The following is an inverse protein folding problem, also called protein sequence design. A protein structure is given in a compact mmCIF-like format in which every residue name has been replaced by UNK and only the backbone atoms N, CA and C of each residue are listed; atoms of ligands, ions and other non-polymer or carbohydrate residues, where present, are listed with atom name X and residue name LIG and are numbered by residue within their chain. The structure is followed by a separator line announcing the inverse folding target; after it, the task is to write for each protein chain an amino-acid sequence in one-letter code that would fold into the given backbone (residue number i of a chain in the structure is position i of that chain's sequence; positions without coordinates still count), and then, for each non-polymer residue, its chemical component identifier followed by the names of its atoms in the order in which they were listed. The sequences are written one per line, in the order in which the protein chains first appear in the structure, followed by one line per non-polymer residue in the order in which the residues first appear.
data_IF_392367612075
#
_entry.id   IF_392367612075
#
_cell.length_a   1.000
_cell.length_b   1.000
_cell.length_c   1.000
_cell.angle_alpha   90.00
_cell.angle_beta   90.00
_cell.angle_gamma   90.00
#
_symmetry.space_group_name_H-M   'P 1'
#
loop_
_entity.id
_entity.type
_entity.pdbx_description
1 polymer ?
#
# COMPACT_ATOMS: atom_id res chain seq x y z
N UNK A 1 18.20 -17.55 9.69
CA UNK A 1 19.46 -16.93 9.35
C UNK A 1 19.32 -15.44 10.45
N UNK A 2 20.41 -15.30 10.84
CA UNK A 2 20.83 -13.85 11.05
C UNK A 2 20.14 -12.50 10.62
N UNK A 3 19.40 -12.10 11.26
CA UNK A 3 18.45 -11.19 10.88
C UNK A 3 18.45 -9.60 12.25
N UNK A 4 18.07 -8.24 12.07
CA UNK A 4 18.21 -7.30 12.93
C UNK A 4 16.40 -7.45 12.91
N UNK A 5 15.73 -6.72 14.08
CA UNK A 5 14.39 -7.03 14.80
C UNK A 5 14.21 -5.43 14.58
N UNK A 6 12.93 -4.57 14.48
CA UNK A 6 12.31 -4.09 15.31
C UNK A 6 11.54 -3.81 15.22
N UNK A 7 11.27 -3.11 17.16
CA UNK A 7 10.74 -3.48 18.14
C UNK A 7 8.99 -3.07 17.81
N UNK A 8 8.43 -3.41 16.98
CA UNK A 8 7.16 -2.69 17.01
C UNK A 8 6.33 -3.60 17.81
N UNK A 9 6.41 -4.38 18.64
CA UNK A 9 5.20 -4.24 19.60
C UNK A 9 5.04 -3.37 20.25
N UNK A 10 6.12 -2.20 20.54
CA UNK A 10 6.16 -0.72 21.30
C UNK A 10 5.29 0.12 20.58
N UNK A 11 4.79 -0.24 19.52
CA UNK A 11 4.54 1.14 19.32
C UNK A 11 2.93 0.73 18.97
N UNK A 12 2.75 -0.46 19.29
CA UNK A 12 0.69 -1.23 19.12
C UNK A 12 0.02 -0.08 20.16
N UNK A 13 -0.15 0.13 20.96
CA UNK A 13 -0.76 1.08 21.60
C UNK A 13 -0.87 2.35 21.04
N UNK A 14 -0.42 2.87 20.90
CA UNK A 14 -0.26 4.28 20.10
C UNK A 14 -0.77 4.21 19.24
N UNK A 15 -0.55 2.84 17.83
CA UNK A 15 -1.14 3.07 16.81
C UNK A 15 -2.51 3.12 17.08
N UNK A 16 -3.09 1.65 17.79
CA UNK A 16 -4.60 1.58 18.09
C UNK A 16 -5.21 2.89 18.70
N UNK A 17 -4.33 3.87 19.52
CA UNK A 17 -5.52 5.13 19.80
C UNK A 17 -5.42 5.91 18.67
N UNK A 18 -4.28 5.98 17.73
CA UNK A 18 -4.33 6.73 16.63
C UNK A 18 -5.68 6.40 15.35
N UNK A 19 -5.76 4.90 16.00
CA UNK A 19 -6.72 4.27 14.58
C UNK A 19 -8.18 4.62 15.12
N UNK A 20 -8.31 5.02 16.72
CA UNK A 20 -9.68 5.37 17.31
C UNK A 20 -9.98 6.55 17.26
N UNK A 21 -8.83 7.50 17.25
CA UNK A 21 -9.00 8.56 16.92
C UNK A 21 -9.35 9.99 15.72
N UNK A 22 -8.86 9.01 14.80
CA UNK A 22 -8.91 9.49 13.45
C UNK A 22 -9.60 8.28 12.56
N UNK A 23 -11.02 8.18 12.87
CA UNK A 23 -11.67 7.41 12.12
C UNK A 23 -11.70 7.33 10.49
N UNK A 24 -10.82 8.24 9.99
CA UNK A 24 -11.48 8.49 8.59
C UNK A 24 -9.44 7.92 8.27
N UNK A 25 -8.69 7.35 8.90
CA UNK A 25 -7.44 7.14 8.59
C UNK A 25 -7.16 5.80 7.48
N UNK A 26 -8.38 4.92 7.80
CA UNK A 26 -8.64 3.55 7.16
C UNK A 26 -9.84 3.47 6.63
N UNK A 27 -9.69 3.57 5.46
CA UNK A 27 -11.09 3.40 4.28
C UNK A 27 -10.65 2.34 3.19
N UNK A 28 -11.98 1.80 3.32
CA UNK A 28 -13.35 1.48 3.92
C UNK A 28 -13.46 1.23 5.36
N UNK A 29 -14.10 1.09 6.07
CA UNK A 29 -14.11 0.82 7.54
C UNK A 29 -14.02 -0.82 7.17
N UNK A 30 -14.33 -1.13 6.88
CA UNK A 30 -14.50 -2.76 6.32
C UNK A 30 -12.63 -3.06 6.36
N UNK A 31 -11.83 -2.41 5.97
CA UNK A 31 -10.18 -2.80 5.49
C UNK A 31 -9.58 -2.04 7.20
N UNK A 32 -10.28 -0.91 8.08
CA UNK A 32 -9.91 -0.96 9.55
C UNK A 32 -9.76 -2.11 10.65
N UNK A 33 -11.44 -2.58 10.21
CA UNK A 33 -12.05 -3.45 11.02
C UNK A 33 -11.31 -4.77 10.78
N UNK A 34 -10.76 -4.74 9.45
CA UNK A 34 -9.68 -6.61 9.43
C UNK A 34 -8.36 -5.95 10.48
N UNK A 35 -7.36 -5.00 9.60
CA UNK A 35 -6.34 -4.52 10.42
C UNK A 35 -6.37 -4.99 11.61
N UNK A 36 -7.64 -3.91 12.52
CA UNK A 36 -7.54 -4.17 14.04
C UNK A 36 -8.13 -5.34 14.52
N UNK A 37 -8.78 -6.60 13.88
CA UNK A 37 -9.28 -7.73 14.46
C UNK A 37 -8.12 -8.51 13.90
N UNK A 38 -7.86 -8.50 13.17
CA UNK A 38 -6.55 -9.87 12.63
C UNK A 38 -4.84 -9.69 12.71
N UNK A 39 -4.95 -8.25 13.07
CA UNK A 39 -3.22 -8.10 13.24
C UNK A 39 -2.81 -7.39 14.60
N UNK A 40 -3.35 -6.43 15.40
CA UNK A 40 -3.47 -5.19 16.42
C UNK A 40 -3.75 -5.90 17.79
N UNK A 41 -5.47 -7.00 17.79
CA UNK A 41 -6.15 -7.08 18.79
C UNK A 41 -5.11 -8.29 19.26
N UNK A 42 -4.50 -9.19 18.11
CA UNK A 42 -4.14 -10.69 18.93
C UNK A 42 -2.42 -10.37 19.35
N UNK A 43 -1.57 -9.56 19.19
CA UNK A 43 -0.81 -8.74 19.93
C UNK A 43 -0.23 -8.71 18.35
N UNK A 44 0.60 -7.84 18.28
CA UNK A 44 1.91 -7.22 16.91
C UNK A 44 3.09 -7.95 17.31
N UNK A 45 3.79 -8.77 16.97
CA UNK A 45 4.92 -9.31 16.57
C UNK A 45 6.46 -8.02 16.08
N UNK A 46 7.81 -8.51 16.82
CA UNK A 46 8.46 -7.24 16.19
C UNK A 46 8.80 -7.54 14.74
N UNK A 47 9.00 -6.76 13.84
CA UNK A 47 9.54 -7.32 12.28
C UNK A 47 10.82 -7.38 12.10
N UNK A 48 10.73 -8.34 11.44
CA UNK A 48 12.52 -8.87 10.84
C UNK A 48 12.83 -7.72 9.66
N UNK A 49 13.89 -6.73 9.83
CA UNK A 49 14.19 -5.71 8.95
C UNK A 49 15.25 -5.87 8.64
N UNK A 50 15.81 -7.15 8.50
CA UNK A 50 17.26 -7.35 6.97
C UNK A 50 17.46 -8.89 6.65
N UNK A 51 17.96 -8.50 6.06
CA UNK A 51 18.19 -10.63 5.33
C UNK A 51 19.51 -10.39 4.80
N UNK A 52 20.57 -12.11 5.28
CA UNK A 52 21.70 -12.11 4.62
C UNK A 52 21.59 -13.20 3.57
N UNK A 53 21.05 -13.73 2.99
CA UNK A 53 20.39 -14.74 2.13
C UNK A 53 20.65 -14.44 0.70
N UNK A 54 20.44 -12.91 0.45
CA UNK A 54 20.96 -12.36 -1.08
C UNK A 54 21.69 -11.12 -0.82
N UNK A 55 21.96 -10.18 -2.04
CA UNK A 55 22.63 -8.85 -2.47
C UNK A 55 21.82 -8.04 -2.86
N UNK A 56 20.68 -8.29 -3.37
CA UNK A 56 19.76 -7.73 -4.09
C UNK A 56 18.96 -6.80 -3.07
N UNK A 57 19.45 -5.33 -2.72
CA UNK A 57 18.55 -4.20 -2.01
C UNK A 57 19.75 -3.41 -1.26
N UNK A 58 19.07 -2.31 -0.38
CA UNK A 58 19.67 -1.60 0.17
C UNK A 58 21.13 -2.20 1.43
N UNK A 59 22.34 -1.74 1.15
CA UNK A 59 22.88 -2.58 2.74
C UNK A 59 22.67 -1.95 3.62
N UNK A 60 22.76 -2.00 4.62
CA UNK A 60 22.64 -1.88 6.25
C UNK A 60 24.09 -1.25 6.99
N UNK A 61 23.69 0.28 7.10
CA UNK A 61 25.27 0.99 6.82
C UNK A 61 25.78 0.81 8.07
N UNK A 62 25.77 0.07 8.98
CA UNK A 62 26.25 -0.29 9.60
C UNK A 62 26.64 -1.71 10.02
N UNK A 63 26.26 -2.39 8.83
CA UNK A 63 26.81 -4.05 8.68
C UNK A 63 26.29 -4.45 7.11
N UNK A 64 27.23 -4.19 6.63
CA UNK A 64 26.74 -4.82 5.16
C UNK A 64 26.98 -6.55 4.56
N UNK A 65 26.72 -7.04 5.49
CA UNK A 65 26.50 -8.77 5.24
C UNK A 65 24.96 -8.65 5.38
N UNK A 66 24.00 -7.46 5.26
CA UNK A 66 22.53 -7.19 5.80
C UNK A 66 22.47 -6.36 4.88
N UNK A 67 20.98 -6.65 4.51
CA UNK A 67 20.08 -6.18 2.81
C UNK A 67 19.15 -5.69 3.79
N UNK A 68 18.61 -4.59 3.50
CA UNK A 68 17.52 -3.96 4.50
C UNK A 68 16.18 -4.55 4.10
N UNK A 69 15.33 -5.10 4.63
CA UNK A 69 14.12 -5.49 4.29
C UNK A 69 13.29 -4.86 3.19
N UNK A 70 13.03 -5.56 2.29
CA UNK A 70 12.05 -4.66 1.05
C UNK A 70 11.30 -3.31 1.03
N UNK A 71 10.26 -3.84 2.13
CA UNK A 71 9.22 -3.16 2.92
C UNK A 71 9.64 -2.04 3.75
N UNK A 72 10.68 -1.83 4.07
CA UNK A 72 11.01 -0.51 4.73
C UNK A 72 11.44 0.86 3.36
N UNK A 73 12.69 -0.30 2.84
CA UNK A 73 13.39 0.35 1.22
C UNK A 73 11.89 1.21 0.80
N UNK A 74 11.03 0.13 0.38
CA UNK A 74 9.74 0.68 -0.81
C UNK A 74 8.58 1.59 0.33
N UNK A 75 8.51 1.56 1.53
CA UNK A 75 7.51 2.47 2.22
C UNK A 75 8.25 3.74 2.00
N UNK A 76 9.43 3.66 2.45
CA UNK A 76 10.08 5.00 2.35
C UNK A 76 10.20 5.77 1.29
N UNK A 77 9.63 5.43 0.04
CA UNK A 77 9.61 6.12 -1.27
C UNK A 77 9.03 7.34 -1.21
N UNK A 78 7.40 7.18 -0.17
CA UNK A 78 6.82 8.04 0.09
C UNK A 78 7.42 9.88 0.58
N UNK A 79 8.21 9.78 1.69
CA UNK A 79 9.20 10.98 1.82
C UNK A 79 10.61 11.19 1.15
N UNK A 80 10.86 10.31 0.76
CA UNK A 80 12.62 10.64 -0.18
C UNK A 80 11.77 11.14 -1.94
N UNK A 81 11.40 10.58 -2.37
CA UNK A 81 10.67 11.34 -3.49
C UNK A 81 10.63 12.81 -2.94
N UNK A 82 9.96 13.04 -1.81
CA UNK A 82 10.08 14.56 -1.82
C UNK A 82 11.41 15.72 -1.10
N UNK A 83 12.00 14.70 -0.88
CA UNK A 83 13.93 14.84 -0.82
C UNK A 83 13.76 14.66 1.00
N UNK A 84 13.43 13.91 1.70
CA UNK A 84 13.32 13.65 3.22
C UNK A 84 14.90 12.56 3.13
N UNK A 85 15.84 13.10 4.01
CA UNK A 85 17.03 12.74 3.93
C UNK A 85 18.22 13.97 3.03
N UNK A 86 17.89 14.50 2.18
CA UNK A 86 18.41 15.58 1.51
C UNK A 86 18.45 16.93 1.80
N UNK A 87 19.38 17.66 1.04
CA UNK A 87 19.79 18.92 1.06
C UNK A 87 18.85 20.20 0.91
N UNK A 88 17.57 19.40 -0.20
CA UNK A 88 16.31 20.46 -0.56
C UNK A 88 15.21 19.72 0.20
N UNK A 89 14.43 19.87 0.93
CA UNK A 89 13.18 19.61 1.22
C UNK A 89 11.77 20.56 1.20
N UNK A 90 12.24 21.36 -0.16
CA UNK A 90 10.68 22.30 -0.24
C UNK A 90 9.42 21.37 -0.54
N UNK A 91 9.93 20.57 -0.68
CA UNK A 91 8.63 19.47 -0.96
C UNK A 91 8.20 18.92 -0.18
N UNK A 92 9.26 18.19 0.77
CA UNK A 92 8.71 17.55 2.12
C UNK A 92 7.87 18.33 2.73
N UNK A 93 8.18 19.76 3.18
CA UNK A 93 7.79 21.15 3.89
C UNK A 93 6.56 20.84 3.64
N UNK A 94 6.03 21.23 1.95
CA UNK A 94 4.53 21.52 1.46
C UNK A 94 3.95 20.29 1.23
N UNK A 95 4.24 19.23 0.83
CA UNK A 95 3.82 18.05 0.92
C UNK A 95 3.18 16.68 1.54
N UNK A 96 4.02 16.75 2.95
CA UNK A 96 3.84 15.52 3.69
C UNK A 96 3.21 16.55 4.89
N UNK A 97 2.06 15.74 5.67
CA UNK A 97 1.83 14.14 5.57
C UNK A 97 1.02 14.24 4.37
N UNK A 98 1.09 12.84 3.48
CA UNK A 98 0.43 12.62 2.12
C UNK A 98 -1.32 12.75 2.80
N UNK A 99 -1.79 13.48 1.91
CA UNK A 99 -3.89 13.37 2.32
C UNK A 99 -4.33 12.27 2.06
N UNK A 100 -3.87 11.55 1.18
CA UNK A 100 -4.46 10.13 0.84
C UNK A 100 -3.17 9.10 0.18
N UNK A 101 -3.62 8.16 0.46
CA UNK A 101 -2.32 6.73 0.09
C UNK A 101 -3.36 5.79 -0.66
N UNK A 102 -3.12 5.41 -1.75
CA UNK A 102 -4.35 5.10 -2.71
C UNK A 102 -3.36 3.40 -3.09
N UNK A 103 -4.27 2.47 -2.56
CA UNK A 103 -3.38 1.09 -2.35
C UNK A 103 -4.53 -0.14 -2.86
N UNK A 104 -3.81 -1.19 -3.04
CA UNK A 104 -4.94 -2.78 -3.42
C UNK A 104 -4.74 -2.75 -1.50
N UNK A 105 -5.77 -3.94 -1.63
CA UNK A 105 -6.17 -4.50 -0.07
C UNK A 105 -5.04 -5.27 0.26
N UNK A 106 -4.22 -5.66 -1.04
CA UNK A 106 -3.12 -7.24 -0.62
C UNK A 106 -1.89 -6.39 0.48
N UNK A 107 -1.61 -4.93 0.36
CA UNK A 107 -0.96 -4.25 0.74
C UNK A 107 -1.31 -3.80 1.74
N UNK A 108 -2.44 -3.24 2.42
CA UNK A 108 -3.13 -2.78 3.32
C UNK A 108 -2.01 -2.81 5.05
N UNK A 109 -2.01 -3.86 5.00
CA UNK A 109 -1.18 -4.12 6.58
C UNK A 109 0.20 -3.16 6.30
N UNK A 110 0.83 -3.10 5.59
CA UNK A 110 2.42 -2.99 5.04
C UNK A 110 2.11 -1.11 5.61
N UNK A 111 0.85 -0.45 4.97
CA UNK A 111 0.22 0.38 4.70
C UNK A 111 -0.04 1.19 5.84
N UNK A 112 -1.08 0.42 6.75
CA UNK A 112 -2.28 0.70 8.31
C UNK A 112 -0.73 0.63 9.22
N UNK A 113 -0.27 -0.66 9.29
CA UNK A 113 0.47 -1.05 10.39
C UNK A 113 1.98 -0.78 10.41
N UNK A 114 2.53 -1.07 9.71
CA UNK A 114 3.92 -0.68 9.28
C UNK A 114 4.49 0.42 9.45
N UNK A 115 3.74 0.78 7.86
CA UNK A 115 4.31 2.64 7.78
C UNK A 115 4.16 3.61 8.47
N UNK A 116 2.78 3.34 9.37
CA UNK A 116 2.46 4.28 10.56
C UNK A 116 3.47 4.18 11.77
N UNK A 117 4.19 3.01 11.98
CA UNK A 117 4.81 2.65 12.97
C UNK A 117 6.30 3.07 13.28
N UNK A 118 7.11 2.82 11.51
CA UNK A 118 8.33 3.29 11.42
C UNK A 118 8.23 4.99 11.42
N UNK A 119 6.73 5.53 11.13
CA UNK A 119 6.84 6.81 11.43
C UNK A 119 6.78 7.63 11.92
N UNK A 120 6.11 6.91 13.47
CA UNK A 120 6.01 6.73 14.91
C UNK A 120 7.54 7.01 15.55
N UNK A 121 8.33 6.17 14.93
CA UNK A 121 9.68 5.54 15.46
C UNK A 121 10.85 7.09 15.09
N UNK A 122 10.44 7.44 13.88
CA UNK A 122 11.02 8.53 13.00
C UNK A 122 10.56 9.96 13.79
N UNK A 123 9.98 9.94 14.95
CA UNK A 123 8.82 10.71 14.74
C UNK A 123 8.26 11.52 14.12
N UNK A 124 7.68 11.23 12.92
CA UNK A 124 7.22 12.10 11.66
C UNK A 124 5.66 11.92 11.39
N UNK A 125 5.36 12.82 10.88
CA UNK A 125 3.35 12.76 10.80
C UNK A 125 2.81 11.70 10.25
N UNK A 126 2.32 10.88 10.50
CA UNK A 126 1.48 10.15 10.10
C UNK A 126 0.44 10.40 8.78
N UNK A 127 0.20 9.60 7.65
CA UNK A 127 -0.67 10.29 6.14
C UNK A 127 -1.99 10.15 6.90
N UNK A 128 -2.88 11.32 6.59
CA UNK A 128 -4.10 11.65 6.79
C UNK A 128 -5.17 10.21 6.22
N UNK A 129 -4.76 9.61 5.48
CA UNK A 129 -6.13 8.87 4.71
C UNK A 129 -5.22 7.87 4.32
N UNK A 130 -5.37 6.43 4.23
CA UNK A 130 -5.03 5.19 3.58
C UNK A 130 -6.11 4.43 3.14
N UNK A 131 -6.42 4.86 1.54
CA UNK A 131 -7.30 4.35 1.37
C UNK A 131 -7.37 2.73 0.53
N UNK A 132 -7.75 1.69 0.63
CA UNK A 132 -7.43 0.32 0.47
C UNK A 132 -8.57 -0.11 -0.60
N UNK A 133 -8.46 0.05 -1.61
CA UNK A 133 -9.60 -0.63 -3.03
C UNK A 133 -9.03 -1.76 -3.23
N UNK A 134 -10.44 -2.65 -3.64
CA UNK A 134 -10.67 -4.08 -3.72
C UNK A 134 -9.81 -4.45 -5.48
N UNK A 135 -9.56 -5.93 -5.43
CA UNK A 135 -9.14 -6.46 -6.57
C UNK A 135 -10.40 -5.75 -7.73
N UNK A 136 -9.64 -6.25 -9.58
CA UNK A 136 -10.12 -6.23 -10.37
C UNK A 136 -9.67 -7.66 -10.56
N UNK A 137 -11.02 -8.16 -10.81
CA UNK A 137 -11.06 -10.27 -11.35
C UNK A 137 -11.61 -9.97 -12.74
N UNK A 138 -10.68 -10.79 -13.48
CA UNK A 138 -11.38 -11.34 -14.72
C UNK A 138 -11.30 -12.47 -14.91
N UNK A 139 -12.68 -13.18 -15.41
CA UNK A 139 -13.64 -14.47 -15.47
C UNK A 139 -13.49 -15.03 -14.02
N UNK A 140 -13.59 -14.29 -13.38
CA UNK A 140 -14.02 -15.02 -11.68
C UNK A 140 -12.34 -15.06 -10.54
N UNK A 141 -11.38 -14.61 -11.50
CA UNK A 141 -10.51 -14.41 -10.52
C UNK A 141 -9.29 -13.35 -10.51
N UNK A 142 -8.39 -13.09 -9.52
CA UNK A 142 -7.37 -11.72 -9.76
C UNK A 142 -6.43 -12.54 -11.11
N UNK A 143 -6.62 -11.40 -11.54
CA UNK A 143 -5.54 -10.87 -12.66
C UNK A 143 -3.99 -11.63 -12.20
N UNK A 144 -3.45 -12.32 -13.19
CA UNK A 144 -2.05 -12.25 -12.65
C UNK A 144 -1.60 -12.65 -14.08
N UNK A 145 -0.20 -12.60 -14.48
CA UNK A 145 0.50 -12.97 -15.86
C UNK A 145 0.68 -14.14 -15.89
N UNK A 146 0.77 -15.06 -14.35
CA UNK A 146 0.85 -17.02 -14.44
C UNK A 146 -0.09 -17.72 -15.26
N UNK A 147 -1.22 -16.83 -14.80
CA UNK A 147 -2.57 -17.42 -14.98
C UNK A 147 -3.01 -17.14 -16.57
N UNK A 148 -2.44 -16.13 -17.60
CA UNK A 148 -2.60 -15.82 -18.84
C UNK A 148 -4.10 -15.14 -19.11
N UNK A 149 -4.80 -14.52 -17.56
CA UNK A 149 -5.43 -13.92 -17.92
C UNK A 149 -5.35 -12.40 -17.60
N UNK A 150 -4.09 -11.77 -18.02
CA UNK A 150 -4.39 -10.27 -17.92
C UNK A 150 -5.31 -9.51 -19.42
N UNK A 151 -5.64 -8.73 -18.70
CA UNK A 151 -6.18 -7.66 -19.63
C UNK A 151 -5.19 -6.19 -19.86
N UNK A 152 -4.32 -6.70 -20.84
CA UNK A 152 -3.31 -5.32 -21.26
C UNK A 152 -4.08 -3.83 -21.52
N UNK A 153 -3.87 -2.73 -20.35
CA UNK A 153 -4.85 -1.71 -20.42
C UNK A 153 -4.76 -0.78 -22.05
N UNK A 154 -3.31 -1.24 -22.25
CA UNK A 154 -2.97 -0.16 -23.58
C UNK A 154 -3.85 -0.44 -24.80
N UNK A 155 -3.49 -2.22 -25.19
CA UNK A 155 -4.54 -2.73 -25.57
C UNK A 155 -6.08 -2.36 -25.78
N UNK A 156 -6.56 -2.65 -24.76
CA UNK A 156 -7.85 -1.61 -24.33
C UNK A 156 -8.05 -0.44 -25.31
N UNK A 157 -7.27 0.48 -24.57
CA UNK A 157 -7.19 1.96 -25.04
C UNK A 157 -7.04 2.30 -26.54
N UNK A 158 -6.07 1.67 -27.30
CA UNK A 158 -6.02 1.34 -28.54
C UNK A 158 -7.35 0.93 -29.17
N UNK A 159 -8.21 0.11 -28.76
CA UNK A 159 -9.51 -0.21 -29.11
C UNK A 159 -10.78 0.58 -28.99
N UNK A 160 -10.60 0.97 -27.44
CA UNK A 160 -11.88 1.48 -26.99
C UNK A 160 -11.90 3.01 -26.94
N UNK A 161 -10.43 3.75 -26.83
CA UNK A 161 -10.18 4.85 -26.22
C UNK A 161 -10.20 5.51 -24.53
N UNK A 162 -8.87 6.56 -24.60
CA UNK A 162 -8.57 6.16 -22.88
C UNK A 162 -9.69 6.55 -21.90
N UNK A 163 -10.86 7.31 -22.41
CA UNK A 163 -11.50 7.70 -21.82
C UNK A 163 -12.81 6.47 -21.15
N UNK A 164 -12.98 5.92 -22.40
CA UNK A 164 -14.25 4.65 -21.92
C UNK A 164 -13.58 3.79 -20.90
N UNK A 165 -12.43 3.82 -21.26
CA UNK A 165 -11.42 3.12 -20.19
C UNK A 165 -11.55 3.58 -18.78
N UNK A 166 -10.86 4.72 -18.84
CA UNK A 166 -11.16 5.46 -17.23
C UNK A 166 -12.42 5.53 -17.01
N UNK A 167 -13.55 5.73 -18.13
CA UNK A 167 -15.11 6.03 -17.45
C UNK A 167 -15.40 4.37 -16.46
N UNK A 168 -15.36 3.40 -17.38
CA UNK A 168 -15.35 2.14 -17.34
C UNK A 168 -14.72 2.01 -15.32
N UNK A 169 -13.98 1.98 -15.38
CA UNK A 169 -13.09 1.56 -14.15
C UNK A 169 -13.43 2.54 -13.09
N UNK A 170 -13.82 3.60 -12.72
CA UNK A 170 -13.65 4.29 -11.94
C UNK A 170 -15.96 4.06 -11.75
N UNK A 171 -16.47 4.06 -12.30
CA UNK A 171 -18.27 4.24 -12.49
C UNK A 171 -18.09 2.49 -12.58
N UNK A 172 -17.27 1.68 -12.94
CA UNK A 172 -18.10 -0.06 -12.66
C UNK A 172 -17.54 -0.72 -12.05
N UNK A 173 -16.22 -0.39 -11.32
CA UNK A 173 -15.98 -0.74 -10.15
C UNK A 173 -16.13 -0.29 -8.60
N UNK A 174 -16.94 -0.87 -7.78
CA UNK A 174 -17.14 0.10 -6.55
C UNK A 174 -15.88 0.08 -5.65
N UNK A 175 -15.82 1.58 -5.43
CA UNK A 175 -14.57 1.59 -4.84
C UNK A 175 -14.62 1.09 -3.24
N UNK A 176 -13.52 0.13 -3.12
CA UNK A 176 -13.51 -0.32 -2.12
C UNK A 176 -13.70 -2.17 -1.54
N UNK A 177 -14.47 -2.49 -2.89
CA UNK A 177 -15.08 -3.51 -3.30
C UNK A 177 -14.23 -4.49 -4.12
N UNK A 178 -14.63 -5.83 -4.41
CA UNK A 178 -13.58 -6.24 -6.06
C UNK A 178 -14.42 -5.75 -7.28
N UNK A 179 -14.45 -5.51 -7.84
CA UNK A 179 -14.78 -5.38 -9.43
C UNK A 179 -14.53 -6.51 -10.41
N UNK A 180 -15.45 -6.80 -11.17
CA UNK A 180 -15.61 -8.10 -12.50
C UNK A 180 -15.19 -7.28 -13.37
N UNK A 181 -14.18 -7.65 -14.32
CA UNK A 181 -14.27 -6.91 -15.77
C UNK A 181 -14.46 -8.19 -16.67
N UNK A 182 -15.17 -8.09 -17.39
CA UNK A 182 -15.25 -9.03 -18.67
C UNK A 182 -15.37 -8.16 -20.34
N UNK A 183 -14.99 -8.92 -21.17
CA UNK A 183 -15.04 -7.61 -22.56
C UNK A 183 -16.68 -7.40 -22.58
N UNK A 184 -17.36 -8.68 -22.46
CA UNK A 184 -19.49 -8.19 -22.70
C UNK A 184 -19.34 -6.84 -22.00
N UNK A 185 -19.43 -7.63 -20.95
CA UNK A 185 -19.68 -5.75 -19.68
C UNK A 185 -19.01 -4.67 -19.86
N UNK A 186 -17.52 -4.39 -20.41
CA UNK A 186 -16.61 -3.83 -20.75
C UNK A 186 -17.43 -2.64 -22.00
N UNK A 187 -18.12 -3.81 -23.03
CA UNK A 187 -18.33 -3.25 -24.62
C UNK A 187 -19.75 -2.87 -24.11
N UNK A 188 -20.83 -3.80 -23.40
CA UNK A 188 -22.08 -2.99 -22.72
C UNK A 188 -21.83 -1.99 -22.15
N UNK A 189 -21.36 -1.68 -21.47
CA UNK A 189 -21.23 -0.57 -20.57
C UNK A 189 -20.76 1.05 -21.51
N UNK A 190 -19.81 0.69 -22.31
CA UNK A 190 -19.20 1.71 -23.04
C UNK A 190 -20.27 2.32 -24.11
N UNK A 191 -21.15 1.67 -24.55
CA UNK A 191 -22.28 1.97 -25.53
C UNK A 191 -23.57 1.88 -25.22
N UNK A 192 -23.25 2.08 -23.91
CA UNK A 192 -24.80 2.79 -23.27
C UNK A 192 -25.28 4.18 -22.47
#
# INVERSE_FOLDING_TARGET
EEAYFFKMSNYADKLMEYIESHPEFIQPESRKNEMVNNFLKPGLQDLCVSRTSFNWGVPVTFDEGHVVYVWIDALSNYITALGYGSENKDLYDKYWPADVHLIGKDILRFHTIYWPIMLMALDLPLPKQVFGHGWLLVDGGKMSKSKGNVVDPVTLVEHFGVDAVRYYLLREIPFGSDGLFNNEIFIKKINS
#
